data_IF_671468647495
#
_entry.id   IF_671468647495
#
_cell.length_a   1.000
_cell.length_b   1.000
_cell.length_c   1.000
_cell.angle_alpha   90.00
_cell.angle_beta   90.00
_cell.angle_gamma   90.00
#
_symmetry.space_group_name_H-M   'P 1'
#
loop_
_entity.id
_entity.type
_entity.pdbx_description
1 polymer ?
#
# COMPACT_ATOMS: atom_id res chain seq x y z
N UNK A 1 -8.05 -12.86 -1.61
CA UNK A 1 -8.48 -13.40 -0.14
C UNK A 1 -8.79 -12.01 0.86
N UNK A 2 -8.11 -11.00 1.46
CA UNK A 2 -9.18 -9.86 1.54
C UNK A 2 -10.12 -9.00 1.21
N UNK A 3 -9.92 -8.51 0.05
CA UNK A 3 -11.32 -8.30 -0.71
C UNK A 3 -12.17 -8.92 -1.08
N UNK A 4 -11.96 -10.19 -1.01
CA UNK A 4 -13.19 -11.52 -1.83
C UNK A 4 -13.61 -11.47 0.10
N UNK A 5 -13.52 -11.45 1.30
CA UNK A 5 -14.08 -10.74 2.96
C UNK A 5 -14.55 -9.93 2.94
N UNK A 6 -14.51 -9.13 1.70
CA UNK A 6 -15.33 -7.60 1.98
C UNK A 6 -14.12 -6.32 2.51
N UNK A 7 -12.64 -6.59 2.43
CA UNK A 7 -12.13 -5.50 2.58
C UNK A 7 -12.29 -4.33 1.26
N UNK A 8 -11.90 -3.16 1.66
CA UNK A 8 -11.67 -2.44 0.57
C UNK A 8 -10.27 -2.67 0.29
N UNK A 9 -9.79 -2.24 -0.67
CA UNK A 9 -8.82 -2.45 -1.65
C UNK A 9 -7.24 -1.98 -0.66
N UNK A 10 -7.65 -0.79 0.10
CA UNK A 10 -6.62 0.53 0.69
C UNK A 10 -6.88 -0.74 2.27
N UNK A 11 -7.96 -1.30 2.95
CA UNK A 11 -7.88 -2.01 4.12
C UNK A 11 -6.80 -3.30 3.60
N UNK A 12 -7.05 -3.90 2.40
CA UNK A 12 -6.16 -4.90 1.92
C UNK A 12 -4.84 -4.54 1.59
N UNK A 13 -4.52 -3.67 1.06
CA UNK A 13 -2.90 -3.01 1.10
C UNK A 13 -2.52 -3.20 2.56
N UNK A 14 -3.26 -2.43 3.44
CA UNK A 14 -2.68 -2.17 4.51
C UNK A 14 -2.26 -3.09 4.94
N UNK A 15 -3.57 -4.24 5.37
CA UNK A 15 -3.11 -5.30 6.13
C UNK A 15 -2.37 -6.27 5.78
N UNK A 16 -1.79 -6.13 4.28
CA UNK A 16 -1.14 -6.97 3.52
C UNK A 16 0.24 -7.13 3.93
N UNK A 17 0.97 -5.39 4.29
CA UNK A 17 1.74 -4.89 4.41
C UNK A 17 2.60 -5.13 5.92
N UNK A 18 1.36 -4.60 7.21
CA UNK A 18 1.30 -5.08 8.02
C UNK A 18 1.70 -6.24 8.47
N UNK A 19 1.38 -7.61 7.82
CA UNK A 19 1.37 -8.75 7.75
C UNK A 19 2.63 -9.15 7.61
N UNK A 20 3.22 -8.11 6.90
CA UNK A 20 4.82 -8.39 6.41
C UNK A 20 5.94 -7.74 7.25
N UNK A 21 5.42 -6.47 7.66
CA UNK A 21 6.38 -5.93 8.72
C UNK A 21 6.11 -6.72 9.66
N UNK A 22 5.18 -7.66 10.18
CA UNK A 22 5.28 -8.42 11.45
C UNK A 22 6.27 -9.91 11.24
N UNK A 23 6.31 -9.97 10.35
CA UNK A 23 7.63 -11.09 10.08
C UNK A 23 8.80 -10.93 9.77
N UNK A 24 9.18 -9.66 8.89
CA UNK A 24 10.24 -9.13 8.55
C UNK A 24 10.54 -8.06 9.82
N UNK A 25 10.32 -7.52 10.22
CA UNK A 25 10.41 -6.71 11.11
C UNK A 25 11.10 -5.63 10.86
N UNK A 26 11.89 -4.38 11.48
CA UNK A 26 12.33 -3.30 10.91
C UNK A 26 13.61 -3.91 9.99
N UNK A 27 13.66 -3.77 8.39
CA UNK A 27 14.91 -4.30 7.78
C UNK A 27 15.31 -3.13 6.94
N UNK A 28 16.68 -2.61 6.64
CA UNK A 28 17.07 -1.42 6.65
C UNK A 28 17.30 -1.32 4.89
N UNK A 29 16.94 -2.60 3.89
CA UNK A 29 17.07 -2.81 2.99
C UNK A 29 16.12 -3.67 2.46
N UNK A 30 14.42 -3.52 3.28
CA UNK A 30 13.40 -4.25 2.93
C UNK A 30 12.65 -3.09 2.04
N UNK A 31 11.70 -3.49 1.28
CA UNK A 31 10.44 -2.39 0.54
C UNK A 31 9.28 -3.50 -0.17
N UNK A 32 8.27 -3.01 0.43
CA UNK A 32 7.33 -3.86 -0.92
C UNK A 32 5.78 -2.27 -0.71
N UNK A 33 5.07 -2.31 -1.71
CA UNK A 33 4.46 -1.46 -1.90
C UNK A 33 3.02 -2.56 -2.90
N UNK A 34 1.89 -2.94 -2.37
CA UNK A 34 0.58 -2.88 -2.93
C UNK A 34 -0.11 -1.74 -3.77
N UNK A 35 -0.18 -1.69 -4.48
CA UNK A 35 -1.57 -0.93 -5.63
C UNK A 35 -2.92 -1.98 -5.77
N UNK A 36 -4.08 -1.76 -5.04
CA UNK A 36 -5.28 -2.77 -5.24
C UNK A 36 -6.38 -1.88 -5.98
N UNK A 37 -6.93 -2.69 -7.17
CA UNK A 37 -8.03 -2.52 -7.53
C UNK A 37 -9.57 -3.41 -7.31
N UNK A 38 -10.64 -2.98 -7.05
CA UNK A 38 -11.96 -3.81 -7.33
C UNK A 38 -12.85 -3.40 -8.36
N UNK A 39 -13.51 -4.73 -8.10
CA UNK A 39 -14.64 -4.42 -9.26
C UNK A 39 -15.49 -3.21 -9.25
N UNK A 40 -15.82 -2.40 -8.13
CA UNK A 40 -16.51 -1.16 -8.02
C UNK A 40 -15.44 0.55 -8.84
N UNK A 41 -14.15 -0.40 -8.81
CA UNK A 41 -13.15 0.76 -9.17
C UNK A 41 -12.84 1.44 -7.89
N UNK A 42 -12.51 1.62 -6.95
CA UNK A 42 -12.20 1.83 -5.91
C UNK A 42 -10.76 1.07 -6.40
N UNK A 43 -9.68 2.36 -6.03
CA UNK A 43 -8.25 1.85 -5.01
C UNK A 43 -8.01 1.98 -4.15
N UNK A 44 -6.75 1.54 -3.68
CA UNK A 44 -6.39 1.25 -2.77
C UNK A 44 -4.43 1.09 -2.73
N UNK A 45 -3.54 1.74 -2.00
CA UNK A 45 -2.42 1.60 -1.87
C UNK A 45 -1.88 1.51 -0.60
N UNK A 46 -0.64 0.82 -0.47
CA UNK A 46 -0.11 1.17 0.93
C UNK A 46 1.23 0.30 0.67
N UNK A 47 2.55 0.89 1.20
CA UNK A 47 3.74 0.78 1.38
C UNK A 47 4.84 0.11 2.68
N UNK A 48 5.96 -0.39 2.57
CA UNK A 48 6.56 -0.75 4.06
C UNK A 48 7.42 0.54 4.10
N UNK A 49 8.07 1.38 3.23
CA UNK A 49 8.59 2.42 3.73
C UNK A 49 8.38 3.69 2.41
N UNK A 50 8.10 4.68 3.06
CA UNK A 50 7.27 5.93 2.34
C UNK A 50 8.54 6.09 1.03
N UNK A 51 7.89 6.87 0.36
CA UNK A 51 8.16 7.40 -1.26
C UNK A 51 7.20 6.60 -2.17
N UNK A 52 6.80 5.52 -2.11
CA UNK A 52 5.92 4.71 -3.22
C UNK A 52 4.86 5.71 -3.65
N UNK A 53 4.30 5.62 -4.84
CA UNK A 53 4.09 6.31 -5.39
C UNK A 53 3.17 5.60 -6.65
N UNK A 54 1.96 5.81 -6.91
CA UNK A 54 1.35 5.08 -8.39
C UNK A 54 0.78 6.29 -9.08
N UNK A 55 0.71 5.69 -10.37
CA UNK A 55 -0.57 6.47 -11.44
C UNK A 55 -1.27 6.12 -11.11
N UNK A 56 -2.59 6.58 -11.59
CA UNK A 56 -4.32 6.41 -11.76
C UNK A 56 -4.88 6.94 -12.95
N UNK A 57 -5.23 6.24 -13.96
CA UNK A 57 -5.28 6.93 -15.39
C UNK A 57 -6.77 6.70 -14.93
N UNK A 58 -7.78 7.39 -15.13
CA UNK A 58 -9.25 7.38 -15.17
C UNK A 58 -9.95 8.21 -15.75
N UNK A 59 -11.03 7.98 -16.14
CA UNK A 59 -11.72 9.36 -17.04
C UNK A 59 -11.25 10.17 -17.86
N UNK A 60 -10.06 9.45 -18.92
CA UNK A 60 -9.13 10.36 -19.47
C UNK A 60 -8.40 11.51 -19.06
N UNK A 61 -8.12 11.59 -17.61
CA UNK A 61 -7.10 11.65 -16.77
C UNK A 61 -5.90 10.78 -16.06
N UNK A 62 -4.94 10.76 -16.15
CA UNK A 62 -3.75 10.26 -15.01
C UNK A 62 -2.99 11.21 -13.96
N UNK A 63 -3.46 10.80 -12.97
CA UNK A 63 -2.29 11.45 -12.03
C UNK A 63 -1.69 10.55 -10.84
N UNK A 64 -1.05 10.81 -10.54
CA UNK A 64 0.19 10.41 -9.52
C UNK A 64 -0.04 10.86 -8.25
N UNK A 65 -0.49 9.58 -7.47
CA UNK A 65 -0.92 9.32 -5.98
C UNK A 65 0.40 9.13 -4.93
N UNK A 66 0.61 9.82 -4.02
CA UNK A 66 1.20 9.45 -2.80
C UNK A 66 0.68 8.55 -1.93
N UNK A 67 1.61 7.24 -1.64
CA UNK A 67 0.85 6.07 -1.24
C UNK A 67 1.53 6.50 0.61
N UNK A 68 0.73 6.18 1.17
CA UNK A 68 1.16 5.91 2.70
C UNK A 68 1.40 4.63 3.08
N UNK A 69 2.75 4.85 4.15
CA UNK A 69 3.23 3.57 4.85
C UNK A 69 3.47 3.62 6.18
N UNK A 70 4.03 2.44 6.97
CA UNK A 70 4.30 2.04 8.06
C UNK A 70 4.62 3.57 9.15
N UNK A 71 3.66 3.75 9.90
CA UNK A 71 4.51 4.47 10.23
C UNK A 71 5.19 4.58 11.80
N UNK A 72 6.78 5.02 11.66
CA UNK A 72 7.67 4.85 12.80
C UNK A 72 8.87 5.78 12.17
N UNK A 73 9.59 5.71 12.97
CA UNK A 73 10.49 7.02 12.86
C UNK A 73 11.60 5.92 11.84
N UNK A 74 11.87 6.42 10.73
CA UNK A 74 12.38 5.98 10.37
C UNK A 74 13.80 6.49 9.21
N UNK A 75 14.53 7.54 10.55
CA UNK A 75 15.93 7.84 10.44
C UNK A 75 16.47 7.58 11.64
N UNK A 76 15.97 6.82 12.83
CA UNK A 76 16.54 6.23 13.84
C UNK A 76 17.00 4.39 13.69
N UNK A 77 17.94 4.45 12.06
CA UNK A 77 18.48 3.03 11.95
C UNK A 77 19.97 3.63 11.47
#
# INVERSE_FOLDING_TARGET
>A
ELMRQGYSPQQACEQAVNRIFAKVKLHPHFQIGYIALNKAGETGAYAYRPGFQYALHQNGSNTLYNTNSIKINWDEE
#
